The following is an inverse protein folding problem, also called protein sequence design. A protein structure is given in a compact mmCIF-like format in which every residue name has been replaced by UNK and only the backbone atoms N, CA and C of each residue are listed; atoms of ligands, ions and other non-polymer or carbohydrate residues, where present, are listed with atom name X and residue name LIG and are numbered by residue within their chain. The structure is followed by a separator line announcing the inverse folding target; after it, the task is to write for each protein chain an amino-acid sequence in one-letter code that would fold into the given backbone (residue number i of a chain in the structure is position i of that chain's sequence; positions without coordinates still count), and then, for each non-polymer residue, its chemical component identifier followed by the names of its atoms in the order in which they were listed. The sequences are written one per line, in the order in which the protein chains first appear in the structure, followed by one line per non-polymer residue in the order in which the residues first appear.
data_IF_148336883850
#
_entry.id   IF_148336883850
#
_cell.length_a   1.000
_cell.length_b   1.000
_cell.length_c   1.000
_cell.angle_alpha   90.00
_cell.angle_beta   90.00
_cell.angle_gamma   90.00
#
_symmetry.space_group_name_H-M   'P 1'
#
loop_
_entity.id
_entity.type
_entity.pdbx_description
1 polymer ?
#
# COMPACT_ATOMS: atom_id res chain seq x y z
N UNK A 1 16.19 -1.89 1.68
CA UNK A 1 14.40 -2.09 1.82
C UNK A 1 13.60 -3.55 2.59
N UNK A 2 14.24 -4.31 3.30
CA UNK A 2 13.84 -5.04 3.95
C UNK A 2 12.79 -4.64 5.35
N UNK A 3 11.94 -4.97 5.68
CA UNK A 3 11.16 -4.69 6.97
C UNK A 3 10.97 -5.92 7.70
N UNK A 4 11.33 -6.45 9.05
CA UNK A 4 11.86 -7.49 9.96
C UNK A 4 10.46 -6.89 10.89
N UNK A 5 9.49 -7.85 11.03
CA UNK A 5 9.03 -7.95 12.98
C UNK A 5 9.94 -9.07 13.43
N UNK A 6 11.20 -9.47 13.31
CA UNK A 6 11.89 -9.91 14.32
C UNK A 6 12.86 -9.03 14.93
N UNK A 7 13.22 -8.89 16.03
CA UNK A 7 14.10 -8.18 16.98
C UNK A 7 13.97 -8.09 18.19
N UNK A 8 14.90 -7.34 19.22
CA UNK A 8 14.52 -6.82 20.49
C UNK A 8 13.20 -5.85 20.72
N UNK A 9 12.23 -6.11 21.04
CA UNK A 9 11.10 -5.35 21.10
C UNK A 9 9.70 -5.41 19.74
N UNK A 10 10.49 -6.55 19.26
CA UNK A 10 9.23 -7.37 18.31
C UNK A 10 8.94 -8.35 18.64
N UNK A 11 8.42 -9.41 17.46
CA UNK A 11 7.72 -11.11 17.90
C UNK A 11 8.67 -12.15 17.62
N UNK A 12 9.02 -12.98 18.86
CA UNK A 12 9.82 -14.44 18.86
C UNK A 12 8.92 -15.27 17.37
N UNK A 13 9.78 -15.88 16.90
CA UNK A 13 9.48 -16.76 15.58
C UNK A 13 8.48 -17.63 16.67
N UNK A 14 8.25 -18.28 17.72
CA UNK A 14 7.33 -19.01 18.33
C UNK A 14 6.05 -18.10 19.09
N UNK A 15 6.27 -17.21 18.62
CA UNK A 15 4.92 -16.14 19.40
C UNK A 15 3.73 -15.68 17.85
N UNK A 16 4.60 -15.55 16.71
CA UNK A 16 4.25 -15.53 15.77
C UNK A 16 2.96 -15.84 15.10
N UNK A 17 1.96 -15.45 15.27
CA UNK A 17 0.76 -16.02 15.12
C UNK A 17 0.55 -16.15 13.57
N UNK A 18 -0.52 -16.69 12.81
CA UNK A 18 -0.60 -16.35 11.81
C UNK A 18 -1.18 -15.31 10.98
N UNK A 19 -2.28 -15.27 11.76
CA UNK A 19 -2.65 -13.39 11.52
C UNK A 19 -1.68 -12.83 11.09
N UNK A 20 -0.70 -12.59 11.63
CA UNK A 20 0.06 -11.34 11.64
C UNK A 20 1.42 -11.80 10.58
N UNK A 21 1.16 -12.83 9.60
CA UNK A 21 2.08 -13.66 9.03
C UNK A 21 1.47 -13.34 7.67
N UNK A 22 0.02 -13.02 7.57
CA UNK A 22 -1.17 -12.95 6.56
C UNK A 22 -0.76 -11.58 5.54
N UNK A 23 -1.32 -11.44 4.32
CA UNK A 23 -1.16 -10.07 3.52
C UNK A 23 -2.41 -9.64 3.97
N UNK A 24 -3.00 -8.08 5.08
CA UNK A 24 -3.79 -7.18 5.08
C UNK A 24 -3.83 -6.74 3.48
N UNK A 25 -5.32 -6.16 3.82
CA UNK A 25 -5.31 -4.90 2.61
C UNK A 25 -4.81 -3.80 2.85
N UNK A 26 -4.08 -3.12 3.75
CA UNK A 26 -3.07 -1.82 3.89
C UNK A 26 -2.16 -2.14 3.77
N UNK A 27 -1.65 -3.71 3.36
CA UNK A 27 -0.49 -3.62 2.71
C UNK A 27 -0.19 -2.80 0.87
N UNK A 28 -1.43 -3.23 0.49
CA UNK A 28 -1.40 -2.27 -1.01
C UNK A 28 -0.50 -0.95 -1.10
N UNK A 29 0.41 -0.86 -2.21
CA UNK A 29 1.55 -0.08 -2.34
C UNK A 29 2.09 0.16 -1.26
N UNK A 30 2.12 -0.18 -0.38
CA UNK A 30 3.64 -0.50 0.87
C UNK A 30 4.33 -1.21 1.43
N UNK A 31 3.90 -2.75 1.36
CA UNK A 31 4.79 -3.77 1.14
C UNK A 31 4.53 -4.53 0.71
N UNK A 32 5.45 -5.45 0.20
CA UNK A 32 5.35 -6.76 -0.69
C UNK A 32 4.42 -7.62 -0.49
N UNK A 33 3.56 -8.15 -1.19
CA UNK A 33 2.65 -9.29 -0.37
C UNK A 33 3.55 -10.15 -1.51
N UNK A 34 4.27 -10.72 -2.24
CA UNK A 34 4.75 -12.24 -2.90
C UNK A 34 6.16 -11.90 -2.44
N UNK A 35 7.17 -10.80 -2.01
CA UNK A 35 8.66 -10.28 -1.67
C UNK A 35 8.74 -10.95 -0.04
N UNK A 36 8.70 -12.32 0.55
CA UNK A 36 9.01 -12.91 1.85
C UNK A 36 9.87 -14.25 1.18
N UNK A 37 10.78 -14.38 2.42
CA UNK A 37 11.17 -15.49 2.57
C UNK A 37 10.18 -16.80 2.75
N UNK A 38 10.15 -18.05 2.24
CA UNK A 38 10.13 -19.35 2.59
C UNK A 38 9.82 -19.46 3.65
N UNK A 39 9.59 -20.47 4.33
CA UNK A 39 9.54 -21.22 5.46
C UNK A 39 9.00 -20.84 6.79
N UNK A 40 9.57 -20.68 8.23
CA UNK A 40 9.81 -20.68 9.12
C UNK A 40 9.36 -18.73 9.56
N UNK A 41 10.15 -17.77 8.38
CA UNK A 41 9.83 -16.36 8.38
C UNK A 41 9.14 -16.10 7.80
N UNK A 42 8.24 -17.11 6.84
CA UNK A 42 7.07 -16.52 6.12
C UNK A 42 6.18 -15.72 7.05
N UNK A 43 6.08 -14.10 6.11
CA UNK A 43 5.47 -13.02 6.63
C UNK A 43 5.80 -12.01 7.60
N UNK A 44 7.35 -13.08 8.43
CA UNK A 44 7.91 -11.87 9.37
C UNK A 44 9.26 -11.28 8.73
N UNK A 45 9.19 -11.44 7.58
CA UNK A 45 10.41 -10.23 6.64
C UNK A 45 9.91 -10.56 5.96
N UNK A 46 9.47 -8.70 4.96
CA UNK A 46 9.13 -8.38 4.08
C UNK A 46 9.75 -7.03 3.48
N UNK A 47 9.63 -6.83 2.03
CA UNK A 47 9.99 -5.57 1.40
C UNK A 47 8.93 -4.68 1.09
N UNK A 48 9.76 -3.50 1.40
CA UNK A 48 9.03 -2.30 1.41
C UNK A 48 8.66 -2.18 -0.34
N UNK A 49 7.30 -2.05 -0.72
CA UNK A 49 7.06 -1.89 -2.31
C UNK A 49 7.43 -0.33 -3.20
N UNK A 50 7.41 -0.63 -4.46
CA UNK A 50 8.26 0.31 -5.04
C UNK A 50 8.57 1.78 -4.77
N UNK A 51 7.31 2.71 -5.05
CA UNK A 51 6.60 3.61 -4.42
C UNK A 51 6.38 3.87 -2.97
N UNK A 52 6.79 3.18 -2.00
CA UNK A 52 6.28 3.20 -0.71
C UNK A 52 6.96 3.75 -0.08
N UNK A 53 6.92 5.05 0.90
CA UNK A 53 7.86 5.94 1.44
C UNK A 53 7.36 5.81 3.17
N UNK A 54 8.72 6.12 4.00
CA UNK A 54 8.25 6.09 5.27
C UNK A 54 7.85 7.82 6.33
N UNK A 55 7.27 7.84 6.64
CA UNK A 55 7.27 9.52 7.42
C UNK A 55 8.23 9.27 8.48
N UNK A 56 8.32 10.89 9.23
CA UNK A 56 8.53 10.62 10.50
C UNK A 56 8.72 10.36 11.42
N UNK A 57 6.85 10.08 11.50
CA UNK A 57 6.59 8.74 12.81
C UNK A 57 6.48 7.42 12.22
N UNK A 58 7.24 7.04 11.14
CA UNK A 58 7.42 5.52 11.14
C UNK A 58 6.47 4.76 10.48
N UNK A 59 5.23 5.64 9.44
CA UNK A 59 4.28 5.15 9.00
C UNK A 59 4.65 4.96 7.28
N UNK A 60 4.12 3.67 6.98
CA UNK A 60 4.56 3.50 5.25
C UNK A 60 3.25 4.54 4.22
N UNK A 61 3.90 5.22 3.97
CA UNK A 61 3.20 6.21 2.67
C UNK A 61 2.92 5.25 1.80
N UNK A 62 2.14 5.34 0.79
CA UNK A 62 2.12 5.11 -0.84
C UNK A 62 1.00 5.97 -1.30
N UNK A 63 1.76 6.22 -2.66
CA UNK A 63 1.79 7.23 -3.66
C UNK A 63 0.08 7.16 -4.45
N UNK A 64 -0.49 8.40 -4.29
CA UNK A 64 -2.10 8.30 -5.26
C UNK A 64 -2.25 9.22 -6.12
N UNK A 65 -2.53 9.29 -7.45
CA UNK A 65 -3.24 10.33 -7.70
C UNK A 65 -4.52 11.05 -7.78
N UNK A 66 -4.32 12.45 -7.16
CA UNK A 66 -5.91 12.96 -6.76
C UNK A 66 -6.75 12.81 -8.23
N UNK A 67 -8.13 12.73 -8.17
CA UNK A 67 -9.48 12.74 -9.31
C UNK A 67 -9.76 13.85 -8.36
N UNK A 68 -10.20 14.33 -9.46
CA UNK A 68 -11.59 15.93 -8.93
C UNK A 68 -13.05 15.31 -9.43
N UNK A 69 -13.51 14.80 -8.54
CA UNK A 69 -15.23 14.58 -8.68
C UNK A 69 -15.59 14.61 -9.59
N UNK A 70 -15.29 16.53 -9.91
CA UNK A 70 -16.62 17.16 -10.12
C UNK A 70 -16.28 17.18 -12.18
N UNK A 71 -15.15 16.89 -12.44
CA UNK A 71 -14.38 16.93 -13.77
C UNK A 71 -14.34 15.80 -14.22
N UNK A 72 -14.12 14.59 -13.33
CA UNK A 72 -14.07 13.14 -13.69
C UNK A 72 -12.89 13.18 -13.80
N UNK A 73 -11.53 14.18 -13.82
CA UNK A 73 -10.36 13.71 -14.06
C UNK A 73 -9.27 13.86 -13.28
N UNK A 74 -8.32 13.11 -13.21
CA UNK A 74 -6.88 12.71 -12.42
C UNK A 74 -6.15 14.22 -12.90
N UNK A 75 -5.82 15.19 -12.30
CA UNK A 75 -4.92 15.96 -11.70
C UNK A 75 -3.60 15.49 -11.67
N UNK A 76 -2.22 16.32 -12.34
CA UNK A 76 -1.13 15.76 -12.39
C UNK A 76 -0.85 15.78 -10.77
N UNK A 77 -1.67 15.93 -9.78
CA UNK A 77 -0.93 16.12 -8.42
C UNK A 77 -1.19 14.78 -7.91
N UNK A 78 0.17 14.27 -7.16
CA UNK A 78 0.32 13.13 -6.73
C UNK A 78 0.28 13.36 -5.27
N UNK A 79 -0.43 12.72 -4.66
CA UNK A 79 -0.53 12.69 -2.81
C UNK A 79 0.29 11.49 -2.46
N UNK A 80 0.50 11.27 -1.04
CA UNK A 80 1.00 10.70 -0.10
C UNK A 80 0.33 10.19 1.25
N UNK A 81 -0.45 8.85 1.02
CA UNK A 81 -1.52 8.47 2.20
C UNK A 81 -0.43 7.72 2.86
N UNK A 82 -1.16 7.59 3.99
CA UNK A 82 -1.14 6.57 5.10
C UNK A 82 -2.20 5.47 5.01
N UNK A 83 -2.29 4.57 5.38
CA UNK A 83 -3.17 3.77 5.43
C UNK A 83 -4.57 3.52 6.07
N UNK A 84 -4.44 5.14 7.10
CA UNK A 84 -6.07 5.30 7.69
C UNK A 84 -6.28 6.62 7.12
N UNK A 85 -5.50 7.11 6.19
CA UNK A 85 -6.37 8.07 5.17
C UNK A 85 -6.15 7.24 3.86
N UNK A 86 -5.94 6.81 3.81
CA UNK A 86 -6.41 5.45 2.48
C UNK A 86 -8.11 5.15 2.29
N UNK A 87 -8.58 4.52 3.88
CA UNK A 87 -9.62 4.02 3.84
C UNK A 87 -10.72 5.03 3.77
N UNK A 88 -9.98 6.24 3.68
CA UNK A 88 -11.65 7.85 3.99
C UNK A 88 -11.55 7.63 2.41
N UNK A 89 -10.84 7.01 1.40
CA UNK A 89 -11.11 7.32 0.12
C UNK A 89 -11.84 6.52 -1.18
N UNK A 90 -12.58 6.17 -1.48
CA UNK A 90 -12.57 5.19 -2.72
C UNK A 90 -11.06 5.32 -3.85
N UNK A 91 -10.73 4.46 -3.94
CA UNK A 91 -9.71 3.78 -4.91
C UNK A 91 -10.06 3.05 -6.44
N UNK A 92 -9.86 4.43 -7.57
CA UNK A 92 -9.70 3.64 -8.60
C UNK A 92 -8.45 2.70 -9.44
N UNK A 93 -8.27 1.63 -9.98
CA UNK A 93 -7.77 1.24 -10.25
C UNK A 93 -6.68 1.87 -11.51
N UNK A 94 -5.25 1.66 -11.48
CA UNK A 94 -4.34 2.34 -12.60
C UNK A 94 -4.79 2.30 -14.63
N UNK A 95 -5.06 0.97 -14.03
CA UNK A 95 -5.52 0.51 -15.52
C UNK A 95 -7.23 0.87 -15.92
N UNK A 96 -7.88 1.58 -15.26
CA UNK A 96 -9.14 2.15 -15.81
C UNK A 96 -8.94 3.13 -16.92
N UNK A 97 -9.83 3.26 -17.58
CA UNK A 97 -9.69 3.85 -19.16
C UNK A 97 -9.76 5.11 -19.16
N UNK A 98 -9.04 5.77 -19.52
CA UNK A 98 -8.69 7.51 -19.21
C UNK A 98 -8.77 7.95 -20.81
N UNK A 99 -9.77 9.02 -20.97
CA UNK A 99 -9.42 10.26 -22.10
C UNK A 99 -8.29 10.86 -22.58
N UNK A 100 -7.96 11.63 -23.15
CA UNK A 100 -6.29 12.12 -23.65
C UNK A 100 -6.26 13.51 -22.48
N UNK A 101 -7.53 13.73 -21.71
CA UNK A 101 -7.74 14.70 -20.80
C UNK A 101 -7.53 14.00 -19.13
N UNK A 102 -7.10 12.59 -19.11
CA UNK A 102 -7.68 12.03 -17.89
C UNK A 102 -8.76 11.80 -17.12
N UNK A 103 -9.73 11.96 -17.77
CA UNK A 103 -11.09 11.71 -17.80
C UNK A 103 -11.58 10.10 -17.27
N UNK A 104 -12.07 9.80 -16.37
CA UNK A 104 -12.61 8.28 -16.38
C UNK A 104 -13.85 8.16 -17.71
N UNK A 105 -13.82 7.31 -18.53
CA UNK A 105 -14.39 6.99 -20.03
C UNK A 105 -15.55 6.23 -18.78
N UNK A 106 -15.46 5.10 -18.28
CA UNK A 106 -16.49 4.38 -17.43
C UNK A 106 -17.11 5.46 -16.20
N UNK A 107 -18.36 4.82 -16.50
CA UNK A 107 -19.33 5.30 -14.86
C UNK A 107 -19.37 4.88 -13.72
N UNK A 108 -18.58 3.25 -14.05
CA UNK A 108 -18.31 2.38 -11.96
C UNK A 108 -16.73 1.92 -12.52
N UNK A 109 -16.29 2.41 -11.65
CA UNK A 109 -14.67 1.93 -11.21
C UNK A 109 -14.88 1.19 -9.90
#
# INVERSE_FOLDING_TARGET
RRLSALGPGGLTRERAQMEVREVHYSHYGRMCPIKTPEGPNIGLINSLSSYARVNEFGFKLTTYRKVDIETKGGGGEIDYLTADEEDSYPLAQENSNFDENGRFLDDEV
#
